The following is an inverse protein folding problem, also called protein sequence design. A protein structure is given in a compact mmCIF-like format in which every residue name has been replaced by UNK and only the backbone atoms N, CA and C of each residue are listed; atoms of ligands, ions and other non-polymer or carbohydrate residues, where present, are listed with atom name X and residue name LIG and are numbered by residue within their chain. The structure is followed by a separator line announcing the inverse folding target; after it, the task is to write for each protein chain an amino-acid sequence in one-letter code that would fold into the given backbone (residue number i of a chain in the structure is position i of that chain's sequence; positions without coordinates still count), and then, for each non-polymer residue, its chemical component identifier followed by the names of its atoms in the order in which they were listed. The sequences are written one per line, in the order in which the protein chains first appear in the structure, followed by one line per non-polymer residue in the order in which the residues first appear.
data_IF_774302404194
#
_entry.id   IF_774302404194
#
_cell.length_a   1.000
_cell.length_b   1.000
_cell.length_c   1.000
_cell.angle_alpha   90.00
_cell.angle_beta   90.00
_cell.angle_gamma   90.00
#
_symmetry.space_group_name_H-M   'P 1'
#
loop_
_entity.id
_entity.type
_entity.pdbx_description
1 polymer ?
#
# COMPACT_ATOMS: atom_id res chain seq x y z
N UNK A 1 -17.72 20.14 -3.50
CA UNK A 1 -18.24 19.13 -2.86
C UNK A 1 -16.89 18.12 -3.29
N UNK A 2 -16.17 17.41 -2.35
CA UNK A 2 -15.18 16.83 -2.73
C UNK A 2 -15.56 15.56 -3.81
N UNK A 3 -14.97 14.68 -4.67
CA UNK A 3 -15.09 13.90 -5.65
C UNK A 3 -14.29 12.33 -5.32
N UNK A 4 -13.87 12.37 -3.88
CA UNK A 4 -13.32 11.31 -3.14
C UNK A 4 -14.37 11.06 -2.32
N UNK A 5 -14.82 9.54 -2.20
CA UNK A 5 -16.22 9.13 -0.89
C UNK A 5 -14.86 8.76 -0.08
N UNK A 6 -15.57 9.17 1.26
CA UNK A 6 -14.86 8.91 2.61
C UNK A 6 -15.11 7.21 2.80
N UNK A 7 -14.28 6.40 2.82
CA UNK A 7 -14.35 4.86 3.06
C UNK A 7 -14.32 4.94 4.84
N UNK A 8 -14.60 4.23 5.63
CA UNK A 8 -15.01 3.83 7.10
C UNK A 8 -13.63 2.88 7.14
N UNK A 9 -12.48 3.41 8.19
CA UNK A 9 -11.36 2.39 8.29
C UNK A 9 -11.72 1.58 9.26
N UNK A 10 -11.16 0.30 8.99
CA UNK A 10 -11.43 -0.61 9.31
C UNK A 10 -11.05 -0.79 10.83
N UNK A 11 -11.32 -1.70 11.62
CA UNK A 11 -10.35 -2.43 12.74
C UNK A 11 -9.61 -3.11 12.17
N UNK A 12 -8.32 -3.26 13.11
CA UNK A 12 -7.32 -4.68 12.96
C UNK A 12 -8.16 -5.72 13.23
N UNK A 13 -9.04 -5.82 13.97
CA UNK A 13 -10.09 -7.01 14.86
C UNK A 13 -11.07 -7.20 13.25
N UNK A 14 -11.60 -5.92 12.92
CA UNK A 14 -12.47 -6.57 11.49
C UNK A 14 -11.94 -7.24 10.59
N UNK A 15 -10.57 -6.93 10.38
CA UNK A 15 -9.47 -7.26 9.27
C UNK A 15 -9.08 -8.62 9.84
N UNK A 16 -8.66 -8.97 10.80
CA UNK A 16 -7.86 -10.06 11.48
C UNK A 16 -9.17 -11.43 11.19
N UNK A 17 -10.37 -10.93 11.48
CA UNK A 17 -11.34 -12.37 11.22
C UNK A 17 -11.43 -12.90 10.20
N UNK A 18 -10.98 -12.39 9.00
CA UNK A 18 -10.96 -13.03 7.64
C UNK A 18 -10.07 -14.23 7.94
N UNK A 19 -11.45 -15.24 7.40
CA UNK A 19 -10.17 -16.54 7.10
C UNK A 19 -9.44 -16.57 5.72
N UNK A 20 -8.12 -17.58 6.03
CA UNK A 20 -7.33 -17.94 4.98
C UNK A 20 -7.46 -18.75 4.42
N UNK A 21 -7.48 -19.17 2.92
CA UNK A 21 -7.55 -20.41 2.17
C UNK A 21 -6.15 -20.02 0.95
N UNK A 22 -5.28 -20.29 1.36
CA UNK A 22 -4.10 -20.02 0.52
C UNK A 22 -4.09 -20.48 -0.77
N UNK A 23 -3.92 -19.73 -2.02
CA UNK A 23 -3.53 -20.70 -3.21
C UNK A 23 -2.05 -20.84 -3.50
N UNK A 24 -1.43 -20.29 -2.51
CA UNK A 24 -0.14 -21.29 -3.02
C UNK A 24 0.56 -19.96 -4.27
N UNK A 25 0.25 -19.13 -4.32
CA UNK A 25 0.63 -18.31 -5.48
C UNK A 25 1.90 -17.73 -5.55
N UNK A 26 2.80 -18.24 -6.24
CA UNK A 26 4.35 -17.67 -6.21
C UNK A 26 4.22 -16.23 -6.12
N UNK A 27 5.12 -15.65 -5.59
CA UNK A 27 5.87 -14.21 -6.07
C UNK A 27 6.48 -14.42 -7.66
N UNK A 28 6.26 -13.39 -8.07
CA UNK A 28 7.12 -12.78 -9.66
C UNK A 28 7.48 -11.17 -9.46
N UNK A 29 8.60 -11.60 -10.29
CA UNK A 29 9.27 -10.08 -10.65
C UNK A 29 8.35 -8.55 -10.86
N UNK A 30 8.40 -7.82 -10.80
CA UNK A 30 7.53 -7.15 -11.79
C UNK A 30 8.69 -6.16 -12.38
N UNK A 31 8.59 -5.76 -13.52
CA UNK A 31 9.37 -5.30 -14.65
C UNK A 31 8.60 -3.97 -15.17
N UNK A 32 9.64 -3.06 -15.18
CA UNK A 32 9.38 -1.75 -16.28
C UNK A 32 8.72 -1.68 -17.17
N UNK A 33 7.35 -1.33 -17.66
CA UNK A 33 6.57 -1.03 -19.10
C UNK A 33 7.17 0.66 -19.33
N UNK A 34 6.26 0.57 -20.07
CA UNK A 34 6.12 1.95 -20.77
C UNK A 34 5.40 2.78 -19.98
N UNK A 35 4.27 2.31 -18.78
CA UNK A 35 3.12 2.70 -18.32
C UNK A 35 3.40 2.78 -16.99
N UNK A 36 4.55 1.62 -16.68
CA UNK A 36 4.91 1.26 -15.10
C UNK A 36 6.26 1.48 -14.99
N UNK A 37 6.69 2.53 -13.59
CA UNK A 37 8.48 2.60 -13.30
C UNK A 37 8.44 2.09 -12.03
N UNK A 38 9.55 1.74 -11.42
CA UNK A 38 9.97 1.37 -10.19
C UNK A 38 11.42 2.61 -9.51
N UNK A 39 10.48 2.52 -8.24
CA UNK A 39 11.13 3.85 -7.56
C UNK A 39 11.90 3.22 -6.69
N UNK A 40 13.20 3.30 -6.84
CA UNK A 40 14.24 3.06 -6.13
C UNK A 40 14.47 3.64 -4.46
N UNK A 41 13.97 5.14 -4.38
CA UNK A 41 13.14 5.96 -3.05
C UNK A 41 13.13 4.76 -2.15
N UNK A 42 12.59 3.21 -1.93
CA UNK A 42 12.49 2.73 -0.93
C UNK A 42 12.96 1.60 -0.99
N UNK A 43 12.87 0.70 -1.45
CA UNK A 43 13.34 -0.42 -2.28
C UNK A 43 14.18 -0.85 -2.91
N UNK A 44 14.93 -1.99 -3.49
CA UNK A 44 15.34 -2.79 -4.29
C UNK A 44 15.10 -3.63 -5.04
N UNK A 45 13.93 -4.50 -4.10
CA UNK A 45 13.35 -5.68 -5.14
C UNK A 45 11.93 -4.67 -4.73
N UNK A 46 11.46 -5.60 -6.44
CA UNK A 46 9.82 -5.45 -6.75
C UNK A 46 9.34 -7.18 -6.78
N UNK A 47 8.46 -7.43 -6.21
CA UNK A 47 8.15 -8.90 -6.58
C UNK A 47 6.80 -8.62 -6.02
N UNK A 48 5.92 -9.33 -6.36
CA UNK A 48 4.50 -9.95 -5.86
C UNK A 48 3.65 -10.58 -6.59
N UNK A 49 2.75 -10.89 -6.00
CA UNK A 49 1.88 -12.76 -6.43
C UNK A 49 1.57 -12.16 -7.41
N UNK A 50 1.57 -12.86 -8.39
CA UNK A 50 1.63 -13.45 -10.17
C UNK A 50 0.44 -12.51 -10.51
N UNK A 51 -0.84 -12.52 -10.06
CA UNK A 51 -1.96 -11.92 -10.17
C UNK A 51 -2.19 -10.64 -9.80
N UNK A 52 -1.47 -10.13 -8.96
CA UNK A 52 -1.48 -8.90 -8.34
C UNK A 52 -0.19 -8.15 -9.55
N UNK A 53 0.41 -8.72 -9.88
CA UNK A 53 1.44 -8.40 -11.20
C UNK A 53 0.51 -8.22 -12.41
N UNK A 54 -0.45 -9.13 -12.58
CA UNK A 54 -0.89 -8.95 -13.82
C UNK A 54 -1.80 -7.71 -13.89
N UNK A 55 -2.87 -7.87 -12.41
CA UNK A 55 -3.58 -6.27 -12.26
C UNK A 55 -2.86 -5.17 -12.54
N UNK A 56 -1.57 -5.11 -11.35
CA UNK A 56 -0.58 -3.45 -11.74
C UNK A 56 -0.39 -3.34 -13.15
N UNK A 57 -0.22 -4.23 -14.28
CA UNK A 57 0.54 -4.29 -15.25
C UNK A 57 -1.56 -3.11 -16.17
N UNK A 58 -2.22 -4.10 -16.07
CA UNK A 58 -3.44 -3.60 -16.67
C UNK A 58 -4.01 -2.47 -15.44
N UNK A 59 -3.80 -2.17 -14.81
CA UNK A 59 -4.11 -0.18 -14.10
C UNK A 59 -3.05 0.54 -14.71
N UNK A 60 -1.68 0.14 -15.14
CA UNK A 60 -1.20 0.97 -15.82
C UNK A 60 -1.37 1.26 -17.42
N UNK A 61 -2.22 0.24 -18.11
CA UNK A 61 -2.55 0.11 -18.89
C UNK A 61 -3.74 0.92 -19.31
N UNK A 62 -4.57 1.41 -18.01
CA UNK A 62 -5.30 1.97 -18.49
C UNK A 62 -5.74 3.46 -18.20
N UNK A 63 -4.30 3.86 -17.83
CA UNK A 63 -4.30 5.46 -17.84
C UNK A 63 -4.23 5.85 -18.77
N UNK A 64 -4.73 7.17 -18.49
CA UNK A 64 -4.57 8.15 -19.84
C UNK A 64 -3.01 8.51 -20.19
N UNK A 65 -3.17 8.88 -21.85
CA UNK A 65 -1.83 8.51 -22.35
C UNK A 65 -0.52 9.16 -21.81
N UNK A 66 -1.12 10.68 -21.29
CA UNK A 66 -0.48 11.56 -20.29
C UNK A 66 -0.03 11.23 -18.91
N UNK A 67 -0.12 9.62 -18.54
CA UNK A 67 0.45 9.47 -17.17
C UNK A 67 0.81 8.49 -17.22
N UNK A 68 1.55 8.34 -16.12
CA UNK A 68 2.40 6.75 -15.67
C UNK A 68 1.93 5.85 -14.52
N UNK A 69 1.93 4.96 -14.12
CA UNK A 69 2.21 4.64 -12.48
C UNK A 69 3.47 4.47 -12.27
N UNK A 70 3.97 4.99 -10.74
CA UNK A 70 5.31 4.44 -10.05
C UNK A 70 5.12 3.64 -9.33
N UNK A 71 5.51 2.11 -8.87
CA UNK A 71 5.54 1.40 -8.21
C UNK A 71 6.67 1.89 -6.86
N UNK A 72 6.24 2.43 -5.76
CA UNK A 72 7.23 2.94 -4.51
C UNK A 72 7.45 1.41 -3.94
N UNK A 73 6.49 0.25 -3.59
CA UNK A 73 7.05 -0.62 -3.01
C UNK A 73 5.71 -2.04 -3.40
N UNK A 74 6.37 -2.92 -3.60
CA UNK A 74 5.56 -3.94 -3.34
C UNK A 74 5.67 -5.27 -2.44
N UNK A 75 6.13 -6.38 -2.56
CA UNK A 75 6.23 -7.21 -1.32
C UNK A 75 7.48 -7.26 -0.54
N UNK A 76 7.34 -6.82 0.66
CA UNK A 76 8.34 -6.77 1.72
C UNK A 76 8.28 -7.96 2.84
N UNK A 77 9.53 -8.66 3.06
CA UNK A 77 10.00 -9.87 3.82
C UNK A 77 8.91 -9.53 5.56
N UNK A 78 8.96 -10.18 5.65
CA UNK A 78 8.34 -10.03 7.52
C UNK A 78 10.08 -9.40 8.13
N UNK A 79 11.18 -10.25 8.12
CA UNK A 79 12.89 -9.84 8.21
C UNK A 79 12.25 -8.03 7.88
N UNK A 80 12.62 -7.85 7.09
CA UNK A 80 12.28 -6.15 6.67
C UNK A 80 11.60 -5.19 7.10
N UNK A 81 10.08 -6.09 7.67
CA UNK A 81 9.48 -5.36 8.16
C UNK A 81 9.87 -5.19 9.57
N UNK A 82 10.22 -6.16 9.99
CA UNK A 82 10.50 -5.93 11.90
C UNK A 82 11.42 -4.94 11.97
N UNK A 83 12.65 -5.13 11.03
CA UNK A 83 13.61 -3.80 11.03
C UNK A 83 12.90 -2.40 11.18
N UNK A 84 12.32 -1.99 10.16
CA UNK A 84 11.63 -1.10 9.99
C UNK A 84 10.85 -0.76 10.99
N UNK A 85 9.82 -1.47 11.77
CA UNK A 85 9.15 -1.39 13.02
C UNK A 85 10.17 -0.96 13.94
N UNK A 86 10.79 -1.59 14.08
CA UNK A 86 11.73 -1.39 15.39
C UNK A 86 12.62 0.39 15.40
N UNK A 87 13.50 0.27 14.09
CA UNK A 87 13.94 1.53 14.28
C UNK A 87 12.57 2.98 13.59
N UNK A 88 11.60 2.47 13.53
CA UNK A 88 10.44 3.46 13.82
C UNK A 88 9.93 3.59 15.34
N UNK A 89 9.99 2.31 16.14
CA UNK A 89 10.21 2.89 17.14
C UNK A 89 11.24 3.43 18.01
N UNK A 90 12.30 3.09 17.88
CA UNK A 90 13.34 3.68 17.88
C UNK A 90 13.48 5.38 17.69
N UNK A 91 12.94 5.54 16.94
CA UNK A 91 12.83 7.42 16.27
C UNK A 91 11.86 8.13 16.89
N UNK A 92 11.12 7.29 17.38
CA UNK A 92 9.84 8.05 18.39
C UNK A 92 10.37 7.86 19.40
N UNK A 93 11.03 6.89 20.30
CA UNK A 93 11.82 7.05 21.38
C UNK A 93 12.49 8.39 21.60
N UNK A 94 13.24 8.56 20.62
CA UNK A 94 14.59 9.43 20.46
C UNK A 94 13.76 10.70 20.41
N UNK A 95 12.59 11.45 19.71
CA UNK A 95 11.72 12.43 19.57
C UNK A 95 11.06 12.69 20.96
N UNK A 96 10.32 11.85 21.35
CA UNK A 96 9.41 11.73 22.66
C UNK A 96 9.70 11.13 23.33
N UNK A 97 10.85 10.86 24.56
CA UNK A 97 11.76 10.25 25.57
C UNK A 97 10.28 10.10 26.98
N UNK A 98 9.26 10.58 26.72
CA UNK A 98 7.99 10.71 27.81
C UNK A 98 7.37 10.09 27.52
N UNK A 99 7.20 9.23 26.32
CA UNK A 99 5.61 8.35 25.73
C UNK A 99 5.89 7.63 26.66
N UNK A 100 5.04 6.90 26.95
CA UNK A 100 4.87 5.72 27.56
C UNK A 100 4.77 4.48 26.40
N UNK A 101 5.56 3.05 26.70
CA UNK A 101 5.76 1.81 25.31
C UNK A 101 4.51 2.82 24.83
N UNK A 102 3.28 2.26 25.24
CA UNK A 102 2.26 2.11 24.70
C UNK A 102 1.53 3.44 23.25
N UNK A 103 1.68 4.20 23.89
CA UNK A 103 2.15 5.56 22.91
C UNK A 103 3.27 5.45 21.77
N UNK A 104 4.09 5.41 22.01
CA UNK A 104 4.84 4.62 20.77
C UNK A 104 4.71 3.87 20.13
N UNK A 105 4.43 2.78 20.23
CA UNK A 105 3.43 1.89 19.64
C UNK A 105 2.46 2.37 18.72
N UNK A 106 1.85 3.04 19.32
CA UNK A 106 -0.02 3.52 18.75
C UNK A 106 0.29 4.56 17.72
N UNK A 107 2.07 5.30 18.12
CA UNK A 107 2.44 6.18 17.19
C UNK A 107 3.58 5.59 16.20
N UNK A 108 3.43 4.62 16.14
CA UNK A 108 4.64 3.27 15.46
C UNK A 108 3.37 3.37 14.39
N UNK A 109 2.35 2.80 14.90
CA UNK A 109 1.02 1.98 14.07
C UNK A 109 0.65 2.57 12.64
N UNK A 110 0.48 3.98 13.13
CA UNK A 110 0.34 5.68 12.30
C UNK A 110 1.34 5.61 11.14
N UNK A 111 2.41 4.98 10.93
CA UNK A 111 3.66 4.90 10.22
C UNK A 111 3.67 3.72 9.11
N UNK A 112 3.70 2.30 10.14
CA UNK A 112 4.18 1.26 9.65
C UNK A 112 3.39 0.07 10.57
N UNK A 113 2.88 -1.11 9.22
CA UNK A 113 2.39 -1.95 9.74
C UNK A 113 2.98 -3.20 11.02
N UNK A 114 2.42 -3.08 12.34
CA UNK A 114 3.07 -3.80 13.01
C UNK A 114 3.43 -5.27 12.56
N UNK A 115 4.72 -5.66 12.91
CA UNK A 115 4.70 -7.21 12.15
C UNK A 115 4.06 -7.88 13.05
N UNK A 116 3.60 -9.00 12.32
CA UNK A 116 2.72 -9.94 12.98
C UNK A 116 3.11 -11.14 12.22
N UNK A 117 2.37 -12.48 13.33
CA UNK A 117 2.09 -13.68 12.15
C UNK A 117 1.39 -13.62 11.39
N UNK A 118 0.65 -12.96 11.27
CA UNK A 118 -0.92 -13.09 10.41
C UNK A 118 -0.11 -12.08 8.78
N UNK A 119 1.46 -11.72 8.96
CA UNK A 119 1.74 -11.05 7.84
C UNK A 119 1.41 -9.58 7.72
N UNK A 120 1.79 -8.66 7.66
CA UNK A 120 1.34 -7.59 7.30
C UNK A 120 1.44 -7.78 5.83
N UNK A 121 0.15 -6.38 4.83
CA UNK A 121 -0.27 -6.69 3.89
C UNK A 121 1.13 -6.82 2.80
N UNK A 122 1.94 -6.07 3.12
CA UNK A 122 3.13 -6.33 1.77
C UNK A 122 3.93 -7.73 2.08
N UNK A 123 4.09 -8.15 3.55
CA UNK A 123 4.12 -9.25 3.16
C UNK A 123 3.55 -10.87 2.60
N UNK A 124 2.32 -10.68 2.68
CA UNK A 124 1.50 -11.42 1.80
C UNK A 124 1.65 -11.49 -0.12
N UNK A 125 2.55 -10.52 -0.25
CA UNK A 125 2.45 -10.08 -1.77
C UNK A 125 1.21 -9.67 -2.44
N UNK A 126 0.46 -9.33 -1.51
CA UNK A 126 -0.63 -8.76 -2.29
C UNK A 126 -0.91 -7.21 -2.11
N UNK A 127 -0.25 -6.35 -1.89
CA UNK A 127 -0.48 -4.81 -1.59
C UNK A 127 0.46 -4.54 -2.25
N UNK A 128 0.63 -3.21 -2.81
CA UNK A 128 1.80 -2.74 -3.53
C UNK A 128 1.29 -0.97 -2.80
N UNK A 129 1.89 -0.24 -2.62
CA UNK A 129 2.30 0.95 -2.77
C UNK A 129 2.71 2.15 -4.10
N UNK A 130 1.45 2.62 -4.69
CA UNK A 130 1.76 3.25 -5.99
C UNK A 130 1.26 4.91 -5.89
N UNK A 131 2.04 5.34 -6.95
CA UNK A 131 1.78 6.95 -7.24
C UNK A 131 1.66 7.28 -8.82
N UNK A 132 1.00 8.61 -9.18
CA UNK A 132 0.98 8.70 -10.61
C UNK A 132 2.32 9.76 -10.52
N UNK A 133 2.54 9.18 -11.92
CA UNK A 133 3.68 10.28 -12.88
C UNK A 133 3.24 10.64 -14.13
N UNK A 134 3.53 11.87 -14.21
CA UNK A 134 3.47 12.19 -15.71
C UNK A 134 4.06 11.26 -16.96
N UNK A 135 3.67 11.01 -18.24
CA UNK A 135 4.51 10.12 -18.89
C UNK A 135 5.96 10.58 -19.36
N UNK A 136 6.50 12.10 -18.95
CA UNK A 136 7.89 12.45 -19.07
C UNK A 136 8.83 12.02 -17.84
N UNK A 137 7.85 11.41 -16.71
CA UNK A 137 8.68 11.09 -15.65
C UNK A 137 8.68 11.90 -14.02
N UNK A 138 7.84 12.91 -14.52
CA UNK A 138 7.94 14.42 -13.30
C UNK A 138 6.62 13.83 -12.44
N UNK A 139 7.10 13.84 -11.52
CA UNK A 139 5.85 13.19 -10.33
C UNK A 139 4.98 14.11 -9.90
N UNK A 140 3.02 13.51 -10.40
CA UNK A 140 1.76 14.11 -9.81
C UNK A 140 1.86 14.71 -8.62
N UNK A 141 1.90 15.88 -8.57
CA UNK A 141 1.03 16.21 -7.23
C UNK A 141 0.14 15.52 -6.43
N UNK A 142 0.05 14.74 -5.47
CA UNK A 142 -0.64 14.47 -4.61
C UNK A 142 -1.17 14.86 -3.25
N UNK A 143 -0.64 15.45 -3.21
CA UNK A 143 -0.62 16.73 -1.81
C UNK A 143 -0.07 15.61 -0.60
N UNK A 144 0.21 14.17 -0.27
CA UNK A 144 1.26 13.88 0.74
C UNK A 144 1.83 13.07 0.24
N UNK A 145 3.54 12.84 0.92
CA UNK A 145 3.64 11.94 0.56
C UNK A 145 4.19 10.81 0.83
N UNK A 146 4.32 9.63 0.33
CA UNK A 146 4.51 8.19 0.58
C UNK A 146 5.17 7.96 1.92
N UNK A 147 4.53 7.32 2.99
CA UNK A 147 5.36 6.77 3.87
C UNK A 147 5.49 8.13 5.07
N UNK A 148 5.03 9.37 5.43
CA UNK A 148 5.21 10.22 5.86
C UNK A 148 3.40 10.01 6.58
N UNK A 149 3.24 10.17 8.31
CA UNK A 149 2.38 10.38 8.79
C UNK A 149 1.67 11.85 9.33
N UNK A 150 0.64 11.94 8.88
CA UNK A 150 -0.25 13.25 8.98
C UNK A 150 -0.23 14.07 7.80
N UNK A 151 -0.92 15.32 8.07
CA UNK A 151 -1.71 16.04 6.58
C UNK A 151 -2.56 15.16 5.64
N UNK A 152 -2.20 15.81 4.74
CA UNK A 152 -3.33 14.57 3.53
C UNK A 152 -2.84 13.47 3.47
N UNK A 153 -3.11 12.19 4.47
CA UNK A 153 -2.39 11.12 4.15
C UNK A 153 -3.50 10.29 3.61
N UNK A 154 -4.58 10.70 3.95
CA UNK A 154 -5.91 9.75 3.62
C UNK A 154 -6.71 10.21 2.99
N UNK A 155 -7.26 9.23 2.07
CA UNK A 155 -7.52 9.01 0.44
C UNK A 155 -8.23 10.48 0.55
N UNK A 156 -9.36 10.15 1.23
CA UNK A 156 -10.28 11.40 1.00
C UNK A 156 -10.26 12.57 1.86
N UNK A 157 -8.45 13.13 2.10
CA UNK A 157 -8.72 13.80 2.79
C UNK A 157 -8.82 15.46 2.72
N UNK A 158 -9.83 15.94 3.98
CA UNK A 158 -9.95 17.47 3.86
C UNK A 158 -8.52 18.66 3.35
N UNK A 159 -8.68 19.55 2.42
CA UNK A 159 -8.08 20.20 2.18
C UNK A 159 -6.72 20.22 0.80
N UNK A 160 -7.44 18.91 0.19
CA UNK A 160 -6.62 18.87 -0.99
C UNK A 160 -7.28 20.26 -2.01
N UNK A 161 -6.04 20.19 -2.91
CA UNK A 161 -6.48 21.48 -3.94
C UNK A 161 -6.86 20.28 -4.72
N UNK A 162 -7.63 20.78 -6.02
CA UNK A 162 -8.55 20.04 -6.91
C UNK A 162 -7.84 19.40 -7.76
N UNK A 163 -6.56 19.90 -8.20
CA UNK A 163 -5.51 18.37 -8.77
C UNK A 163 -5.21 18.00 -7.98
N UNK A 164 -5.02 17.76 -7.15
CA UNK A 164 -4.28 16.68 -6.08
C UNK A 164 -5.21 15.73 -5.71
N UNK A 165 -6.85 16.06 -5.89
CA UNK A 165 -8.00 15.61 -5.38
C UNK A 165 -8.61 14.50 -6.95
N UNK A 166 -8.03 15.50 -7.76
CA UNK A 166 -8.28 14.42 -9.20
C UNK A 166 -7.44 13.58 -9.79
N UNK A 167 -5.88 13.67 -9.06
CA UNK A 167 -4.96 13.13 -9.42
C UNK A 167 -5.13 11.55 -8.38
N UNK A 168 -5.80 11.90 -6.82
CA UNK A 168 -6.32 10.41 -6.51
C UNK A 168 -7.59 10.14 -6.85
N UNK A 169 -8.40 10.75 -7.56
CA UNK A 169 -9.21 10.27 -8.10
C UNK A 169 -9.32 9.24 -9.34
N UNK A 170 -8.33 9.59 -10.20
CA UNK A 170 -7.66 8.94 -10.96
C UNK A 170 -7.34 8.01 -10.95
N UNK A 171 -6.24 7.70 -9.76
CA UNK A 171 -5.06 6.17 -8.91
C UNK A 171 -6.39 5.51 -8.52
N UNK A 172 -7.16 6.00 -7.66
CA UNK A 172 -8.25 4.94 -7.08
C UNK A 172 -8.96 4.55 -8.40
N UNK A 173 -9.64 5.22 -9.38
CA UNK A 173 -10.10 4.26 -10.59
C UNK A 173 -9.77 3.68 -11.12
N UNK A 174 -8.58 3.77 -11.34
CA UNK A 174 -7.52 2.40 -12.29
C UNK A 174 -7.40 1.60 -11.20
N UNK A 175 -7.24 1.84 -9.86
CA UNK A 175 -6.58 0.76 -9.59
C UNK A 175 -7.40 -0.44 -8.78
N UNK A 176 -8.61 -0.08 -8.67
CA UNK A 176 -9.98 -0.04 -7.92
C UNK A 176 -10.46 -1.14 -9.52
N UNK A 177 -10.90 -0.53 -10.34
CA UNK A 177 -11.27 -0.91 -12.04
C UNK A 177 -10.25 -2.09 -12.13
N UNK A 178 -8.91 -2.30 -12.04
CA UNK A 178 -8.00 -3.13 -11.97
C UNK A 178 -8.36 -4.36 -10.36
N UNK A 179 -9.09 -4.18 -10.07
CA UNK A 179 -9.56 -4.97 -9.28
C UNK A 179 -8.82 -5.23 -7.63
N UNK A 180 -8.22 -4.29 -7.16
CA UNK A 180 -7.55 -3.96 -6.13
C UNK A 180 -8.76 -3.20 -5.08
N UNK A 181 -8.35 -2.76 -3.89
CA UNK A 181 -9.13 -2.00 -3.09
C UNK A 181 -7.79 -1.23 -2.30
N UNK A 182 -8.55 0.16 -2.01
CA UNK A 182 -7.54 0.99 -1.30
C UNK A 182 -7.52 0.86 0.22
N UNK A 183 -6.87 0.90 0.60
CA UNK A 183 -6.72 1.74 2.33
C UNK A 183 -7.36 2.92 2.45
N UNK A 184 -8.15 3.49 3.11
CA UNK A 184 -8.66 4.66 3.32
C UNK A 184 -7.39 5.49 3.93
N UNK A 185 -6.63 5.14 4.70
CA UNK A 185 -5.90 5.92 5.59
C UNK A 185 -4.53 6.52 5.22
N UNK A 186 -4.32 5.43 3.59
CA UNK A 186 -3.04 5.87 2.79
C UNK A 186 -3.57 5.88 1.16
N UNK A 187 -3.39 7.31 0.63
CA UNK A 187 -3.75 7.23 -0.85
C UNK A 187 -2.98 6.29 -1.83
N UNK A 188 -1.94 5.73 -1.08
CA UNK A 188 -0.81 5.19 -1.88
C UNK A 188 -1.42 3.87 -2.06
N UNK A 189 -1.69 3.10 -1.21
CA UNK A 189 -1.68 1.65 -0.48
C UNK A 189 -3.19 1.11 -1.08
N UNK A 190 -2.62 -0.10 -1.58
CA UNK A 190 -3.50 -0.76 -2.26
C UNK A 190 -3.72 -2.18 -2.05
N UNK A 191 -4.58 -3.06 -2.11
CA UNK A 191 -4.34 -4.67 -1.77
C UNK A 191 -5.33 -5.57 -2.74
N UNK A 192 -4.89 -6.82 -2.74
CA UNK A 192 -5.52 -7.69 -3.26
C UNK A 192 -5.47 -9.11 -2.77
N UNK A 193 -6.43 -9.95 -2.48
CA UNK A 193 -6.11 -11.30 -2.31
C UNK A 193 -5.82 -11.28 -0.79
N UNK A 194 -5.42 -10.01 -0.06
CA UNK A 194 -5.17 -10.76 1.74
C UNK A 194 -6.51 -10.29 2.54
N UNK A 195 -5.69 -10.17 3.53
CA UNK A 195 -7.03 -9.99 4.75
C UNK A 195 -8.05 -8.86 4.45
N UNK A 196 -6.56 -7.63 4.54
CA UNK A 196 -7.34 -5.79 3.82
C UNK A 196 -8.70 -5.93 2.82
N UNK A 197 -7.82 -6.66 1.99
CA UNK A 197 -8.90 -6.99 0.37
C UNK A 197 -10.63 -7.32 0.92
N UNK A 198 -10.07 -8.57 1.48
CA UNK A 198 -11.13 -9.43 1.53
C UNK A 198 -12.16 -9.07 3.17
N UNK A 199 -11.37 -8.12 3.51
CA UNK A 199 -12.77 -7.27 4.76
C UNK A 199 -13.00 -5.92 4.06
N UNK A 200 -12.63 -5.49 3.03
CA UNK A 200 -13.30 -4.14 2.93
C UNK A 200 -14.00 -4.69 1.40
N UNK A 201 -14.02 -5.91 0.42
CA UNK A 201 -14.69 -6.22 -0.42
C UNK A 201 -16.11 -6.89 0.41
N UNK A 202 -15.92 -7.45 1.46
CA UNK A 202 -16.74 -7.89 2.38
C UNK A 202 -17.16 -9.63 2.08
N UNK A 203 -15.86 -10.25 1.32
CA UNK A 203 -15.63 -11.76 1.71
C UNK A 203 -15.19 -12.43 2.72
N UNK A 204 -15.62 -13.33 2.93
CA UNK A 204 -15.79 -14.14 3.94
C UNK A 204 -14.02 -14.67 4.20
N UNK A 205 -13.21 -15.00 3.17
CA UNK A 205 -12.19 -15.62 2.74
C UNK A 205 -10.79 -14.80 2.07
N UNK A 206 -9.79 -14.58 2.27
CA UNK A 206 -9.14 -14.16 1.29
C UNK A 206 -7.79 -15.35 1.25
N UNK A 207 -7.13 -15.39 0.09
CA UNK A 207 -6.27 -16.05 -0.51
C UNK A 207 -4.80 -16.02 -0.53
N UNK A 208 -4.53 -14.98 0.25
CA UNK A 208 -2.84 -14.40 0.14
C UNK A 208 -2.80 -14.64 1.89
N UNK A 209 -1.72 -15.68 2.02
CA UNK A 209 -1.52 -16.02 3.30
C UNK A 209 -0.13 -14.96 3.71
N UNK A 210 0.18 -15.12 5.16
CA UNK A 210 1.44 -14.19 5.30
C UNK A 210 2.30 -14.94 6.21
N UNK A 211 3.44 -14.58 6.25
CA UNK A 211 4.49 -13.74 5.21
C UNK A 211 5.46 -15.17 4.57
N UNK A 212 5.12 -14.90 3.15
CA UNK A 212 6.42 -15.45 2.38
C UNK A 212 7.39 -15.65 2.95
N UNK A 213 8.52 -16.68 2.15
CA UNK A 213 9.83 -16.73 2.14
C UNK A 213 10.59 -15.08 1.18
N UNK A 214 11.44 -15.14 1.88
CA UNK A 214 12.37 -14.12 0.40
C UNK A 214 12.69 -14.43 -0.73
N UNK A 215 12.00 -14.03 -2.10
CA UNK A 215 12.62 -14.45 -3.19
C UNK A 215 14.06 -14.60 -3.49
N UNK A 216 14.34 -15.99 -3.93
CA UNK A 216 15.96 -15.79 -3.77
C UNK A 216 16.69 -15.11 -4.94
N UNK A 217 17.53 -14.00 -4.73
CA UNK A 217 18.27 -13.49 -5.84
C UNK A 217 18.72 -14.41 -7.01
#
# INVERSE_FOLDING_TARGET
MSILEKRKILTRDEINRVEVVDNDESLVEIEETEKLKLSTKRTSIYFNRRQVVEMLYEAADHLFKDYMLVLSEGYRSLKRQTVLWEKTLLRIREKSPNLSEDEIRRRARMLIAEPTKLGPPHSTGGAVDVMLAYSDGTEVEMGGEIGKSGGKTWTASDGLTEEEEKNRKILLDVMEQAGFINYPGEWWHYSYGDRMWAAYTGSDTCFYDGPLPEPKE
#
